data_IF_344776057021
#
_entry.id   IF_344776057021
#
_cell.length_a   1.000
_cell.length_b   1.000
_cell.length_c   1.000
_cell.angle_alpha   90.00
_cell.angle_beta   90.00
_cell.angle_gamma   90.00
#
_symmetry.space_group_name_H-M   'P 1'
#
loop_
_entity.id
_entity.type
_entity.pdbx_description
1 polymer ?
#
# COMPACT_ATOMS: atom_id res chain seq x y z
N UNK A 1 -8.33 4.26 5.07
CA UNK A 1 -8.96 3.73 3.36
C UNK A 1 -9.95 2.24 3.90
N UNK A 2 -10.48 1.94 2.62
CA UNK A 2 -11.41 0.76 2.93
C UNK A 2 -10.68 -0.25 2.81
N UNK A 3 -9.53 -0.65 1.83
CA UNK A 3 -8.47 -1.24 2.63
C UNK A 3 -7.74 -1.94 3.55
N UNK A 4 -7.39 -0.67 4.54
CA UNK A 4 -7.33 -0.73 5.46
C UNK A 4 -8.60 -1.34 6.62
N UNK A 5 -9.37 -0.89 6.58
CA UNK A 5 -10.88 -1.42 7.41
C UNK A 5 -10.85 -2.87 7.28
N UNK A 6 -11.15 -3.53 5.59
CA UNK A 6 -11.08 -4.42 5.38
C UNK A 6 -9.89 -5.70 5.97
N UNK A 7 -8.63 -5.06 6.14
CA UNK A 7 -7.26 -5.54 7.01
C UNK A 7 -7.57 -5.90 8.59
N UNK A 8 -8.21 -4.58 8.77
CA UNK A 8 -8.07 -4.19 10.47
C UNK A 8 -9.47 -5.45 10.78
N UNK A 9 -10.49 -5.78 10.32
CA UNK A 9 -11.80 -6.88 10.65
C UNK A 9 -11.20 -8.14 10.43
N UNK A 10 -10.22 -8.31 9.54
CA UNK A 10 -9.26 -9.87 9.27
C UNK A 10 -8.95 -10.17 10.82
N UNK A 11 -7.53 -8.71 10.76
CA UNK A 11 -6.69 -9.53 12.01
C UNK A 11 -7.69 -9.16 13.37
N UNK A 12 -9.08 -8.84 13.56
CA UNK A 12 -9.49 -8.66 14.49
C UNK A 12 -9.92 -10.03 15.32
N UNK A 13 -10.48 -11.54 13.82
CA UNK A 13 -10.55 -12.77 14.03
C UNK A 13 -9.34 -13.29 14.57
N UNK A 14 -9.10 -13.65 16.12
CA UNK A 14 -8.00 -14.44 16.86
C UNK A 14 -7.36 -15.69 16.01
N UNK A 15 -8.06 -16.38 15.33
CA UNK A 15 -7.68 -17.48 14.24
C UNK A 15 -6.24 -16.80 12.58
N UNK A 16 -6.71 -15.61 13.19
CA UNK A 16 -5.87 -14.62 11.85
C UNK A 16 -4.30 -14.09 12.92
N UNK A 17 -4.63 -13.96 14.13
CA UNK A 17 -3.23 -14.09 15.02
C UNK A 17 -2.02 -14.38 14.72
N UNK A 18 -0.93 -13.54 14.26
CA UNK A 18 0.54 -13.59 13.29
C UNK A 18 0.25 -14.04 11.88
N UNK A 19 -0.67 -13.92 11.69
CA UNK A 19 -0.78 -14.07 10.28
C UNK A 19 -0.35 -13.33 9.03
N UNK A 20 -0.08 -13.58 8.11
CA UNK A 20 0.14 -12.43 7.05
C UNK A 20 -1.27 -12.10 5.83
N UNK A 21 -1.92 -10.66 6.33
CA UNK A 21 -2.96 -10.40 5.51
C UNK A 21 -2.40 -10.20 3.80
N UNK A 22 -3.28 -10.98 3.09
CA UNK A 22 -2.89 -10.66 1.64
C UNK A 22 -4.20 -11.23 0.76
N UNK A 23 -5.38 -10.50 0.85
CA UNK A 23 -6.74 -10.88 0.62
C UNK A 23 -7.39 -9.64 0.38
N UNK A 24 -8.38 -9.49 -0.09
CA UNK A 24 -9.08 -8.13 -0.88
C UNK A 24 -8.11 -7.03 -1.56
N UNK A 25 -8.16 -6.30 -1.17
CA UNK A 25 -7.47 -5.08 -1.94
C UNK A 25 -5.77 -5.13 -2.01
N UNK A 26 -5.64 -6.10 -1.08
CA UNK A 26 -3.81 -6.38 -1.00
C UNK A 26 -3.70 -7.25 -1.87
N UNK A 27 -4.46 -8.34 -2.02
CA UNK A 27 -3.69 -9.19 -3.62
C UNK A 27 -3.56 -8.46 -5.19
N UNK A 28 -4.10 -7.46 -5.26
CA UNK A 28 -3.79 -6.97 -6.57
C UNK A 28 -2.31 -5.87 -6.27
N UNK A 29 -2.14 -5.29 -5.08
CA UNK A 29 -0.99 -4.66 -5.01
C UNK A 29 -0.55 -4.78 -3.28
N UNK A 30 0.92 -4.88 -3.13
CA UNK A 30 0.76 -5.05 -1.30
C UNK A 30 0.65 -3.50 -0.73
N UNK A 31 0.52 -2.79 -1.45
CA UNK A 31 0.67 -0.96 -0.96
C UNK A 31 -0.55 -0.23 -1.46
N UNK A 32 -1.22 -0.86 -1.65
CA UNK A 32 -2.39 -1.13 -2.12
C UNK A 32 -3.09 0.52 -1.38
N UNK A 33 -3.38 0.81 -0.21
CA UNK A 33 -3.52 2.00 0.32
C UNK A 33 -2.89 3.43 0.12
N UNK A 34 -1.07 3.22 -0.32
CA UNK A 34 -0.74 4.10 -0.32
C UNK A 34 -0.69 4.74 -2.15
N UNK A 35 -1.40 3.87 -2.91
CA UNK A 35 -2.05 3.72 -4.45
C UNK A 35 -3.31 4.93 -3.91
N UNK A 36 -4.09 4.09 -3.21
CA UNK A 36 -5.35 5.21 -2.98
C UNK A 36 -4.90 6.43 -2.44
N UNK A 37 -4.04 6.67 -1.35
CA UNK A 37 -3.58 8.03 -1.04
C UNK A 37 -3.30 9.36 -2.27
N UNK A 38 -2.13 8.28 -3.31
CA UNK A 38 -1.79 8.87 -4.41
C UNK A 38 -3.30 9.44 -5.10
N UNK A 39 -3.79 8.68 -5.84
CA UNK A 39 -5.03 8.96 -6.27
C UNK A 39 -5.65 9.93 -6.03
N UNK A 40 -5.99 10.03 -4.49
CA UNK A 40 -7.19 11.20 -3.89
C UNK A 40 -6.17 12.57 -3.94
N UNK A 41 -5.02 12.25 -3.43
CA UNK A 41 -4.45 14.56 -3.27
C UNK A 41 -4.27 14.38 -5.13
N UNK A 42 -3.99 12.73 -5.99
CA UNK A 42 -3.87 14.12 -7.14
C UNK A 42 -5.09 14.46 -8.11
N UNK A 43 -6.01 13.32 -7.67
CA UNK A 43 -7.64 14.04 -8.03
C UNK A 43 -7.94 15.38 -7.13
N UNK A 44 -7.55 15.66 -6.09
CA UNK A 44 -7.77 17.01 -5.38
C UNK A 44 -6.96 18.25 -6.26
N UNK A 45 -5.24 18.02 -6.47
CA UNK A 45 -4.46 18.55 -7.38
C UNK A 45 -5.47 19.14 -8.50
N UNK A 46 -5.53 18.51 -9.30
CA UNK A 46 -6.82 18.63 -10.44
C UNK A 46 -7.97 19.35 -10.54
N UNK A 47 -8.70 19.59 -8.79
CA UNK A 47 -9.47 20.32 -8.72
C UNK A 47 -9.23 21.60 -8.25
N UNK A 48 -8.25 21.84 -7.76
CA UNK A 48 -7.73 23.25 -7.82
C UNK A 48 -7.04 24.20 -9.00
N UNK A 49 -6.90 23.23 -10.43
CA UNK A 49 -6.70 24.07 -11.49
C UNK A 49 -5.74 25.43 -11.42
N UNK A 50 -4.94 24.57 -10.32
CA UNK A 50 -3.18 25.31 -10.59
C UNK A 50 -2.05 24.10 -10.37
N UNK A 51 -1.15 23.90 -11.19
CA UNK A 51 -0.23 23.36 -11.84
C UNK A 51 0.77 23.34 -10.15
N UNK A 52 0.95 24.37 -9.06
CA UNK A 52 2.14 24.00 -7.82
C UNK A 52 1.32 23.30 -6.79
N UNK A 53 -0.16 22.70 -7.04
CA UNK A 53 -0.83 21.66 -6.61
C UNK A 53 -0.32 20.33 -6.48
N UNK A 54 -0.05 20.33 -7.49
CA UNK A 54 0.73 18.40 -8.23
C UNK A 54 2.39 18.40 -7.43
N UNK A 55 2.54 19.61 -6.69
CA UNK A 55 3.98 18.85 -6.02
C UNK A 55 3.67 18.49 -4.51
N UNK A 56 2.51 18.48 -3.95
CA UNK A 56 1.97 17.41 -3.29
C UNK A 56 2.16 15.64 -3.63
N UNK A 57 1.38 15.11 -4.42
CA UNK A 57 1.38 14.16 -4.88
C UNK A 57 2.36 14.16 -5.18
N UNK A 58 3.50 14.14 -6.17
CA UNK A 58 4.61 14.47 -6.79
C UNK A 58 5.13 13.91 -5.34
N UNK A 59 5.99 14.75 -4.29
CA UNK A 59 6.27 14.33 -2.96
C UNK A 59 5.87 13.06 -2.65
N UNK A 60 4.39 12.55 -2.22
CA UNK A 60 4.13 11.57 -1.67
C UNK A 60 4.30 10.11 -2.36
N UNK A 61 4.49 10.48 -3.73
CA UNK A 61 4.79 9.45 -4.85
C UNK A 61 6.54 9.43 -4.53
N UNK A 62 7.13 10.26 -4.34
CA UNK A 62 8.99 9.71 -3.56
C UNK A 62 8.86 9.33 -2.42
N UNK A 63 8.31 9.44 -1.32
CA UNK A 63 8.20 9.57 0.02
C UNK A 63 7.74 7.89 0.33
N UNK A 64 6.64 7.37 -1.07
CA UNK A 64 5.72 6.10 -1.03
C UNK A 64 7.34 5.25 -1.09
N UNK A 65 7.48 5.99 -2.60
CA UNK A 65 8.56 4.46 -3.34
C UNK A 65 9.53 4.22 -2.40
N UNK A 66 10.41 5.51 -2.04
CA UNK A 66 11.71 5.32 -1.74
C UNK A 66 11.94 5.07 -0.02
N UNK A 67 11.01 5.59 0.76
CA UNK A 67 11.07 5.49 2.47
C UNK A 67 10.12 4.36 2.52
N UNK A 68 8.65 4.79 2.68
CA UNK A 68 7.63 3.74 3.26
C UNK A 68 7.70 2.86 2.67
N UNK A 69 7.67 2.31 1.21
CA UNK A 69 7.46 0.99 0.72
C UNK A 69 8.81 0.40 1.17
N UNK A 70 10.13 0.36 0.98
CA UNK A 70 10.91 -0.10 1.27
C UNK A 70 10.95 -0.59 3.53
N UNK A 71 10.61 0.36 3.73
CA UNK A 71 10.61 0.50 5.30
C UNK A 71 9.39 -0.77 5.83
N UNK A 72 8.27 -0.91 4.91
CA UNK A 72 7.51 -1.44 5.16
C UNK A 72 7.77 -2.86 4.49
N UNK A 73 8.19 -3.53 3.30
CA UNK A 73 9.04 -3.93 2.95
C UNK A 73 9.86 -5.27 3.80
N UNK A 74 10.24 -4.07 4.59
CA UNK A 74 11.27 -4.87 5.48
C UNK A 74 11.02 -5.49 7.08
N UNK A 75 10.42 -4.49 7.42
CA UNK A 75 9.47 -4.80 8.33
C UNK A 75 8.18 -6.23 8.27
N UNK A 76 7.76 -6.12 7.02
CA UNK A 76 6.85 -7.58 7.07
C UNK A 76 7.79 -8.74 6.79
N UNK A 77 8.85 -8.57 6.35
CA UNK A 77 9.87 -9.77 5.97
C UNK A 77 10.78 -10.25 7.43
N UNK A 78 10.89 -9.23 8.16
CA UNK A 78 11.25 -9.51 9.56
C UNK A 78 10.40 -10.31 10.12
N UNK A 79 8.87 -9.58 10.55
CA UNK A 79 7.98 -10.49 10.83
C UNK A 79 7.27 -11.58 10.34
N UNK A 80 7.40 -11.86 9.21
CA UNK A 80 6.09 -13.02 8.14
C UNK A 80 7.55 -14.14 7.08
N UNK A 81 8.74 -13.35 6.93
CA UNK A 81 10.00 -14.17 6.49
C UNK A 81 9.46 -14.69 5.71
N UNK A 82 9.44 -16.03 5.07
CA UNK A 82 8.92 -16.47 3.91
C UNK A 82 7.01 -16.93 3.54
N UNK A 83 6.47 -16.47 4.11
CA UNK A 83 4.90 -15.99 3.32
C UNK A 83 5.08 -14.67 2.68
N UNK A 84 5.98 -13.43 3.81
CA UNK A 84 5.80 -12.34 2.73
C UNK A 84 7.24 -12.81 1.72
N UNK A 85 8.01 -13.43 1.62
CA UNK A 85 8.65 -13.11 0.01
C UNK A 85 7.64 -14.05 -1.02
N UNK A 86 6.83 -14.94 -0.44
CA UNK A 86 5.81 -16.02 -1.54
C UNK A 86 5.07 -14.95 -1.84
N UNK A 87 4.30 -14.14 -0.86
CA UNK A 87 3.46 -13.09 -0.99
C UNK A 87 4.26 -11.49 -2.21
N UNK A 88 5.30 -11.25 -2.30
CA UNK A 88 6.12 -10.31 -2.71
C UNK A 88 6.35 -11.08 -3.96
N UNK A 89 6.75 -12.45 -4.60
CA UNK A 89 6.94 -12.83 -5.75
C UNK A 89 5.38 -12.88 -6.62
N UNK A 90 3.88 -12.86 -6.04
CA UNK A 90 2.90 -12.72 -6.40
C UNK A 90 2.33 -11.83 -6.55
N UNK A 91 2.45 -10.45 -6.08
CA UNK A 91 2.09 -9.73 -5.72
C UNK A 91 2.76 -8.41 -6.34
N UNK A 92 1.91 -7.11 -6.75
CA UNK A 92 2.60 -6.20 -7.43
C UNK A 92 2.79 -5.49 -6.07
N UNK A 93 3.54 -3.81 -6.23
CA UNK A 93 4.18 -3.43 -4.87
C UNK A 93 3.38 -2.35 -4.56
N UNK A 94 3.16 -1.55 -5.61
CA UNK A 94 2.50 0.02 -5.81
C UNK A 94 0.99 0.17 -6.75
N UNK A 95 1.09 0.14 -8.01
CA UNK A 95 0.50 -0.01 -8.89
C UNK A 95 0.01 -1.02 -9.60
N UNK A 96 -1.12 -1.70 -9.23
CA UNK A 96 -1.27 -2.73 -9.26
C UNK A 96 -1.32 -3.04 -11.44
N UNK A 97 -1.03 -4.41 -11.50
CA UNK A 97 -0.45 -4.61 -12.88
C UNK A 97 0.70 -3.92 -13.24
N UNK A 98 1.23 -2.86 -12.64
CA UNK A 98 2.78 -2.15 -13.68
C UNK A 98 3.31 -2.44 -12.36
N UNK A 99 3.54 -2.07 -11.44
CA UNK A 99 5.03 -1.59 -10.15
C UNK A 99 4.17 -2.57 -9.21
#
# INVERSE_FOLDING_TARGET
TGSEYLRKVWKEDPKNSGMLYTEGLFKYSMHINYFGDLMLFTGFSMITHNIFSFVIPLLMFFLFTFVNIPMLDKYLLDRYGKEFEEYRGRTKKFVPYLY
#
